data_IF_012212429270
#
_entry.id   IF_012212429270
#
_cell.length_a   1.000
_cell.length_b   1.000
_cell.length_c   1.000
_cell.angle_alpha   90.00
_cell.angle_beta   90.00
_cell.angle_gamma   90.00
#
_symmetry.space_group_name_H-M   'P 1'
#
loop_
_entity.id
_entity.type
_entity.pdbx_description
1 polymer ?
#
# COMPACT_ATOMS: atom_id res chain seq x y z
N UNK A 1 10.20 -20.87 11.44
CA UNK A 1 9.83 -20.93 10.49
C UNK A 1 11.03 -20.53 9.51
N UNK A 2 11.70 -20.67 8.49
CA UNK A 2 12.48 -20.20 7.67
C UNK A 2 11.49 -19.71 6.71
N UNK A 3 12.08 -18.03 6.22
CA UNK A 3 11.77 -17.67 4.97
C UNK A 3 12.01 -18.10 3.71
N UNK A 4 11.39 -17.89 2.64
CA UNK A 4 11.69 -17.99 1.39
C UNK A 4 11.55 -16.78 0.60
N UNK A 5 13.12 -16.37 0.31
CA UNK A 5 13.53 -15.52 0.06
C UNK A 5 13.05 -15.38 -1.44
N UNK A 6 12.82 -16.02 -2.00
CA UNK A 6 12.60 -15.70 -3.77
C UNK A 6 10.73 -15.84 -4.05
N UNK A 7 9.78 -16.42 -2.38
CA UNK A 7 8.57 -16.08 -2.59
C UNK A 7 8.03 -14.29 -3.18
N UNK A 8 9.13 -13.81 -3.61
CA UNK A 8 8.06 -12.39 -4.13
C UNK A 8 9.67 -11.64 -4.87
N UNK A 9 8.98 -11.48 -5.92
CA UNK A 9 9.95 -11.06 -7.23
C UNK A 9 10.67 -9.95 -6.60
N UNK A 10 11.95 -9.41 -7.12
CA UNK A 10 13.12 -8.73 -6.93
C UNK A 10 12.51 -7.25 -6.55
N UNK A 11 11.38 -6.94 -7.73
CA UNK A 11 10.93 -5.77 -7.63
C UNK A 11 10.14 -5.29 -6.44
N UNK A 12 9.20 -6.50 -6.14
CA UNK A 12 8.53 -6.36 -4.74
C UNK A 12 9.20 -6.32 -3.30
N UNK A 13 10.32 -7.04 -3.44
CA UNK A 13 11.74 -6.52 -2.20
C UNK A 13 12.05 -5.30 -1.88
N UNK A 14 12.34 -4.53 -3.14
CA UNK A 14 12.53 -3.07 -3.12
C UNK A 14 11.38 -2.41 -3.16
N UNK A 15 10.05 -2.66 -3.31
CA UNK A 15 8.54 -1.82 -2.88
C UNK A 15 9.17 -2.36 -1.77
N UNK A 16 9.26 -3.67 -0.93
CA UNK A 16 9.00 -3.53 0.63
C UNK A 16 10.03 -2.82 1.52
N UNK A 17 11.40 -2.59 1.17
CA UNK A 17 12.02 -1.83 1.75
C UNK A 17 11.36 -0.11 1.59
N UNK A 18 11.18 0.39 0.43
CA UNK A 18 10.42 1.32 0.41
C UNK A 18 9.36 1.72 1.33
N UNK A 19 8.32 0.20 1.41
CA UNK A 19 7.26 0.66 2.47
C UNK A 19 7.29 0.69 4.16
N UNK A 20 8.71 0.15 4.33
CA UNK A 20 9.04 0.23 5.65
C UNK A 20 10.01 0.81 5.90
N UNK A 21 10.40 2.10 4.87
CA UNK A 21 11.50 2.90 4.95
C UNK A 21 10.88 4.57 4.98
N UNK A 22 11.33 4.72 3.03
CA UNK A 22 11.38 5.56 2.82
C UNK A 22 9.64 6.35 2.66
N UNK A 23 8.76 5.12 2.12
CA UNK A 23 7.71 6.04 2.02
C UNK A 23 7.11 5.89 3.02
N UNK A 24 7.58 5.30 4.30
CA UNK A 24 6.55 5.34 5.28
C UNK A 24 5.30 4.90 5.66
N UNK A 25 4.83 3.72 4.92
CA UNK A 25 3.45 2.89 4.81
C UNK A 25 3.66 2.50 6.12
N UNK A 26 4.62 1.64 6.36
CA UNK A 26 3.97 1.03 7.58
C UNK A 26 4.02 1.56 9.03
N UNK A 27 4.39 2.65 8.99
CA UNK A 27 3.98 3.51 10.28
C UNK A 27 2.62 3.50 10.85
N UNK A 28 1.94 3.43 9.50
CA UNK A 28 0.12 2.99 9.77
C UNK A 28 0.08 1.49 9.80
N UNK A 29 0.67 0.79 8.21
CA UNK A 29 0.58 -0.70 8.44
C UNK A 29 1.40 -2.01 8.94
N UNK A 30 1.48 -1.84 9.90
CA UNK A 30 2.02 -2.50 10.62
C UNK A 30 1.81 -3.99 11.11
N UNK A 31 2.68 -4.84 11.77
CA UNK A 31 2.04 -6.23 12.16
C UNK A 31 2.02 -7.40 10.78
N UNK A 32 1.04 -8.19 11.54
CA UNK A 32 1.14 -9.47 10.35
C UNK A 32 -0.57 -9.10 9.70
N UNK A 33 -1.34 -8.13 9.84
CA UNK A 33 -2.34 -7.58 9.56
C UNK A 33 -2.42 -6.67 8.26
N UNK A 34 -1.23 -5.99 8.56
CA UNK A 34 -0.82 -4.23 8.12
C UNK A 34 -1.57 -3.52 8.95
N UNK A 35 -2.10 -3.47 10.03
CA UNK A 35 -3.07 -2.63 10.43
C UNK A 35 -2.66 -2.54 11.78
N UNK A 36 -2.42 -0.93 12.56
CA UNK A 36 -2.27 -0.86 13.97
C UNK A 36 -3.34 -0.65 14.36
N UNK A 37 -4.66 -0.75 13.65
CA UNK A 37 -5.56 -0.88 14.82
C UNK A 37 -5.96 0.33 14.99
N UNK A 38 -5.64 1.45 14.64
CA UNK A 38 -5.76 2.74 15.28
C UNK A 38 -6.53 4.01 14.14
N UNK A 39 -6.80 4.95 14.23
CA UNK A 39 -6.98 6.28 13.63
C UNK A 39 -6.70 7.11 13.06
N UNK A 40 -6.37 7.65 11.82
CA UNK A 40 -5.72 8.73 11.02
C UNK A 40 -6.60 9.41 10.09
N UNK A 41 -6.49 10.43 10.44
CA UNK A 41 -7.01 11.64 9.21
C UNK A 41 -5.64 11.62 8.27
N UNK A 42 -6.09 11.31 6.70
CA UNK A 42 -5.67 11.29 5.71
C UNK A 42 -5.49 12.14 4.87
N UNK A 43 -5.92 12.94 5.13
CA UNK A 43 -6.61 14.30 4.35
C UNK A 43 -7.04 14.22 2.69
N UNK A 44 -8.37 13.44 3.14
CA UNK A 44 -9.08 13.45 1.68
C UNK A 44 -9.88 14.42 1.83
N UNK A 45 -10.25 15.05 0.86
CA UNK A 45 -11.24 16.05 0.51
C UNK A 45 -12.77 15.42 0.72
N UNK A 46 -13.04 15.06 1.66
CA UNK A 46 -14.73 14.42 1.94
C UNK A 46 -15.19 14.91 3.15
N UNK A 47 -15.92 16.34 3.19
CA UNK A 47 -16.34 17.28 4.46
C UNK A 47 -17.65 16.39 4.93
N UNK A 48 -18.31 15.81 3.74
CA UNK A 48 -19.63 15.56 4.30
C UNK A 48 -19.14 13.91 5.33
N UNK A 49 -17.98 13.18 5.44
CA UNK A 49 -17.90 12.13 6.27
C UNK A 49 -16.72 12.79 7.36
N UNK A 50 -16.92 12.77 8.43
CA UNK A 50 -16.41 12.78 9.52
C UNK A 50 -15.85 11.83 10.29
N UNK A 51 -15.72 10.43 9.34
CA UNK A 51 -15.29 9.39 10.06
C UNK A 51 -15.91 8.90 11.73
N UNK A 52 -14.72 8.84 12.29
CA UNK A 52 -14.17 8.44 14.25
C UNK A 52 -15.49 9.51 14.86
N UNK A 53 -15.13 10.56 14.33
CA UNK A 53 -15.70 11.74 15.05
C UNK A 53 -17.38 11.77 15.16
N UNK A 54 -18.03 11.14 14.50
CA UNK A 54 -19.36 10.76 14.78
C UNK A 54 -19.87 10.04 15.70
N UNK A 55 -18.63 8.95 16.58
CA UNK A 55 -19.06 8.29 17.82
C UNK A 55 -18.44 8.64 18.73
N UNK A 56 -17.13 9.06 18.58
CA UNK A 56 -16.06 9.75 19.82
C UNK A 56 -16.54 11.04 20.27
N UNK A 57 -17.29 12.44 19.66
CA UNK A 57 -17.37 13.32 19.47
C UNK A 57 -16.19 14.61 20.00
N UNK A 58 -15.03 14.41 19.40
CA UNK A 58 -13.73 14.21 20.28
C UNK A 58 -12.89 15.02 19.00
N UNK A 59 -12.74 16.67 18.94
CA UNK A 59 -12.80 17.19 17.66
C UNK A 59 -11.43 16.69 17.04
N UNK A 60 -10.76 16.17 17.61
CA UNK A 60 -9.42 15.66 17.12
C UNK A 60 -9.45 14.43 16.26
N UNK A 61 -10.72 13.71 16.15
CA UNK A 61 -11.06 12.26 15.47
C UNK A 61 -11.74 12.71 14.30
N UNK A 62 -11.90 14.09 14.34
CA UNK A 62 -12.26 14.08 13.19
C UNK A 62 -11.79 13.81 11.50
N UNK A 63 -12.61 13.56 10.89
CA UNK A 63 -11.80 12.77 9.60
C UNK A 63 -10.97 11.51 9.91
N UNK A 64 -10.82 10.93 10.96
CA UNK A 64 -10.32 9.69 11.14
C UNK A 64 -10.72 8.50 10.92
N UNK A 65 -10.05 7.88 10.20
CA UNK A 65 -10.32 6.29 9.80
C UNK A 65 -9.67 5.42 10.47
N UNK A 66 -10.25 4.19 10.35
CA UNK A 66 -9.17 3.15 10.79
C UNK A 66 -8.14 2.80 10.04
N UNK A 67 -7.33 2.77 10.19
CA UNK A 67 -5.94 1.58 9.23
C UNK A 67 -6.94 0.32 8.91
N UNK A 68 -6.98 0.17 7.40
CA UNK A 68 -7.24 -0.61 7.17
C UNK A 68 -6.43 -1.50 7.02
N UNK A 69 -6.59 -2.99 7.05
CA UNK A 69 -5.39 -4.42 6.33
C UNK A 69 -5.00 -4.30 5.12
N UNK A 70 -4.35 -4.96 4.41
CA UNK A 70 -3.61 -4.66 3.70
C UNK A 70 -3.74 -6.23 2.61
N UNK A 71 -4.00 -6.65 3.14
CA UNK A 71 -4.01 -8.27 2.85
C UNK A 71 -5.22 -8.59 1.60
N UNK A 72 -5.22 -8.98 0.82
CA UNK A 72 -6.51 -8.76 -0.19
C UNK A 72 -6.90 -7.52 -1.06
N UNK A 73 -6.09 -7.07 -1.14
CA UNK A 73 -6.46 -5.09 -1.60
C UNK A 73 -6.68 -5.00 -2.89
N UNK A 74 -6.24 -6.28 -3.65
CA UNK A 74 -6.00 -5.73 -5.66
C UNK A 74 -7.94 -6.34 -5.57
N UNK A 75 -9.08 -7.01 -5.00
CA UNK A 75 -9.76 -7.02 -5.45
C UNK A 75 -11.31 -6.08 -4.70
N UNK A 76 -10.50 -4.95 -4.12
CA UNK A 76 -11.25 -4.51 -3.18
C UNK A 76 -11.61 -2.86 -3.97
N UNK A 77 -11.14 -2.45 -4.79
CA UNK A 77 -11.47 -1.58 -5.87
C UNK A 77 -13.07 -1.28 -5.48
N UNK A 78 -13.20 -0.10 -5.79
CA UNK A 78 -12.97 1.09 -5.25
C UNK A 78 -12.37 1.78 -3.95
N UNK A 79 -11.37 2.68 -4.08
CA UNK A 79 -10.13 2.36 -2.31
C UNK A 79 -10.87 3.90 -1.93
N UNK A 80 -10.72 4.06 -0.91
CA UNK A 80 -10.67 4.94 0.39
C UNK A 80 -12.56 4.97 1.12
N UNK A 81 -11.99 5.46 2.09
CA UNK A 81 -13.68 5.32 2.54
C UNK A 81 -14.97 5.65 1.99
N UNK A 82 -14.73 6.94 0.88
CA UNK A 82 -15.54 7.35 0.28
C UNK A 82 -15.83 6.60 -1.43
N UNK A 83 -14.94 5.53 -1.78
CA UNK A 83 -15.00 5.05 -3.52
C UNK A 83 -14.17 6.34 -3.99
N UNK A 84 -13.42 6.88 -3.77
CA UNK A 84 -13.05 8.15 -4.72
C UNK A 84 -12.11 7.67 -5.45
N UNK A 85 -11.28 6.34 -5.42
CA UNK A 85 -9.60 6.36 -5.79
C UNK A 85 -9.96 4.78 -7.05
N UNK A 86 -10.09 4.82 -7.98
CA UNK A 86 -10.09 3.61 -8.93
C UNK A 86 -9.04 2.61 -8.69
N UNK A 87 -7.78 3.21 -8.49
CA UNK A 87 -6.88 1.96 -8.38
C UNK A 87 -5.69 2.14 -7.35
N UNK A 88 -4.92 1.74 -7.16
CA UNK A 88 -3.55 1.98 -5.75
C UNK A 88 -2.40 2.41 -6.08
N UNK A 89 -2.06 2.61 -7.56
CA UNK A 89 -1.52 4.14 -7.94
C UNK A 89 -2.28 5.25 -7.23
N UNK A 90 -3.48 5.61 -7.91
CA UNK A 90 -3.94 6.81 -7.38
C UNK A 90 -3.98 6.93 -5.49
N UNK A 91 -4.37 5.83 -4.97
CA UNK A 91 -3.73 5.99 -3.67
C UNK A 91 -2.55 5.72 -3.13
N UNK A 92 -1.71 5.81 -3.90
CA UNK A 92 -0.43 6.12 -3.30
C UNK A 92 0.58 7.24 -3.88
N UNK A 93 -0.43 7.72 -4.82
CA UNK A 93 0.27 9.20 -5.19
C UNK A 93 -0.65 10.46 -4.24
N UNK A 94 -1.77 9.86 -3.77
CA UNK A 94 -2.38 10.38 -2.39
C UNK A 94 -1.37 10.29 -0.96
N UNK A 95 -0.57 9.58 -0.81
CA UNK A 95 0.05 9.17 0.33
C UNK A 95 1.13 10.01 -0.47
N UNK A 96 1.77 10.10 -1.34
CA UNK A 96 2.93 10.86 -2.13
C UNK A 96 3.03 12.70 -2.01
N UNK A 97 1.96 13.53 -0.97
CA UNK A 97 1.86 14.65 -0.87
C UNK A 97 0.54 15.41 -1.39
N UNK A 98 -0.18 14.38 -1.97
CA UNK A 98 -1.98 14.84 -2.50
C UNK A 98 -3.09 14.90 -1.29
N UNK A 99 -2.46 15.26 -0.52
CA UNK A 99 -3.55 15.31 0.98
C UNK A 99 -3.95 17.02 1.24
N UNK A 100 -4.88 17.06 1.48
CA UNK A 100 -5.93 18.12 2.45
C UNK A 100 -5.27 18.47 3.53
N UNK A 101 -4.48 19.50 3.61
CA UNK A 101 -3.84 20.21 4.78
C UNK A 101 -5.03 20.33 5.96
N UNK A 102 -5.18 20.10 7.05
CA UNK A 102 -5.66 20.36 8.28
C UNK A 102 -5.24 20.00 9.51
N UNK A 103 -5.81 20.94 10.74
CA UNK A 103 -5.14 20.69 12.11
C UNK A 103 -5.23 18.92 12.49
N UNK A 104 -6.58 18.36 12.41
CA UNK A 104 -6.64 16.90 12.30
C UNK A 104 -5.61 15.75 11.73
N UNK A 105 -5.24 16.68 10.83
CA UNK A 105 -4.24 15.40 9.72
C UNK A 105 -2.99 14.18 11.06
N UNK A 106 -2.68 13.22 10.23
CA UNK A 106 -2.35 12.23 11.06
C UNK A 106 -0.62 12.88 10.99
N UNK A 107 -0.24 13.24 11.98
CA UNK A 107 1.60 13.27 12.49
C UNK A 107 2.38 12.37 11.58
N UNK A 108 1.98 11.09 11.32
CA UNK A 108 2.61 10.12 11.05
C UNK A 108 2.80 10.31 9.14
N UNK A 109 1.65 11.39 8.67
CA UNK A 109 2.05 11.56 6.91
C UNK A 109 3.05 12.49 7.25
N UNK A 110 3.86 11.91 6.13
CA UNK A 110 4.87 12.66 5.81
C UNK A 110 4.81 12.80 4.03
N UNK A 111 5.79 13.55 3.49
CA UNK A 111 5.90 13.86 2.02
C UNK A 111 7.17 12.68 1.45
N UNK A 112 6.94 11.81 0.94
CA UNK A 112 8.20 10.39 0.86
C UNK A 112 8.82 11.61 -0.48
N UNK A 113 8.39 12.20 -1.47
CA UNK A 113 9.60 12.35 -2.90
C UNK A 113 9.61 11.27 -3.31
N UNK A 114 8.29 10.30 -4.11
CA UNK A 114 8.46 8.71 -4.20
C UNK A 114 8.55 9.34 -6.02
N UNK A 115 9.43 8.88 -6.74
CA UNK A 115 9.59 8.57 -8.11
C UNK A 115 8.28 7.66 -8.66
N UNK A 116 8.34 7.84 -10.09
CA UNK A 116 7.71 7.03 -10.38
C UNK A 116 8.16 5.20 -10.35
N UNK A 117 9.94 4.81 -10.23
CA UNK A 117 10.21 3.73 -10.08
C UNK A 117 9.50 3.26 -8.29
N UNK A 118 9.90 4.26 -7.45
CA UNK A 118 9.13 4.14 -6.24
C UNK A 118 7.84 3.45 -6.12
N UNK A 119 7.37 4.62 -6.91
CA UNK A 119 5.81 3.79 -6.98
C UNK A 119 5.20 2.34 -7.50
N UNK A 120 6.26 2.34 -8.58
CA UNK A 120 5.99 0.57 -9.26
C UNK A 120 6.30 -0.27 -8.40
N UNK A 121 7.47 -0.53 -7.57
CA UNK A 121 8.00 -1.02 -7.06
C UNK A 121 6.82 -1.34 -5.78
N UNK A 122 6.67 -0.19 -5.13
CA UNK A 122 5.44 -0.32 -4.09
C UNK A 122 4.20 -1.44 -4.38
N UNK A 123 3.78 -0.72 -6.02
CA UNK A 123 2.67 -1.69 -6.61
C UNK A 123 2.93 -2.98 -6.58
N UNK A 124 4.23 -3.69 -6.92
CA UNK A 124 4.74 -4.93 -6.80
C UNK A 124 4.67 -5.57 -5.74
N UNK A 125 4.72 -4.41 -5.20
CA UNK A 125 4.64 -5.29 -3.14
C UNK A 125 3.06 -5.48 -2.55
N UNK A 126 2.44 -4.78 -2.82
CA UNK A 126 0.72 -4.78 -2.39
C UNK A 126 0.74 -5.81 -3.66
N UNK A 127 0.61 -5.88 -4.44
CA UNK A 127 0.22 -7.30 -5.27
C UNK A 127 0.23 -8.45 -4.69
N UNK A 128 2.04 -9.00 -4.70
CA UNK A 128 2.19 -10.00 -3.68
C UNK A 128 1.30 -10.11 -2.21
N UNK A 129 0.60 -9.29 -1.76
CA UNK A 129 -0.17 -9.53 -0.17
C UNK A 129 -1.95 -9.95 -0.77
N UNK A 130 -2.05 -10.33 -2.09
CA UNK A 130 -3.04 -11.27 -2.55
C UNK A 130 -2.93 -12.57 -2.25
N UNK A 131 -4.03 -13.19 -2.07
CA UNK A 131 -4.38 -14.51 -2.23
C UNK A 131 -4.94 -15.15 -3.69
N UNK A 132 -4.14 -16.03 -4.23
CA UNK A 132 -4.36 -16.26 -5.50
C UNK A 132 -3.55 -15.27 -6.53
N UNK A 133 -2.86 -15.53 -7.43
CA UNK A 133 -1.70 -16.53 -7.04
C UNK A 133 -0.36 -15.80 -8.65
N UNK A 134 0.68 -16.16 -8.33
CA UNK A 134 1.29 -15.49 -9.57
C UNK A 134 1.45 -15.54 -10.60
N UNK A 135 1.53 -14.52 -11.07
CA UNK A 135 1.80 -13.83 -12.42
C UNK A 135 3.59 -14.82 -12.48
N UNK A 136 4.16 -15.43 -12.31
CA UNK A 136 5.15 -15.47 -13.13
C UNK A 136 5.46 -15.11 -14.93
N UNK A 137 6.01 -13.85 -14.30
CA UNK A 137 6.80 -13.39 -15.71
C UNK A 137 7.41 -14.67 -16.01
N UNK A 138 7.36 -14.70 -17.36
CA UNK A 138 7.81 -16.00 -18.25
C UNK A 138 9.35 -15.47 -18.64
N UNK A 139 10.13 -15.60 -17.88
CA UNK A 139 11.57 -15.72 -18.36
C UNK A 139 11.71 -16.31 -19.25
N UNK A 140 11.79 -15.73 -20.58
CA UNK A 140 12.14 -15.59 -22.08
C UNK A 140 13.79 -15.33 -22.12
N UNK A 141 14.33 -16.36 -20.97
CA UNK A 141 15.72 -16.84 -21.21
C UNK A 141 15.90 -18.26 -21.76
N UNK A 142 16.15 -18.07 -23.87
CA UNK A 142 16.36 -18.92 -24.33
C UNK A 142 16.88 -20.09 -23.89
N UNK A 143 17.05 -21.09 -23.62
CA UNK A 143 17.34 -22.44 -23.64
C UNK A 143 17.63 -23.01 -24.80
N UNK A 144 18.68 -22.67 -25.34
CA UNK A 144 19.06 -23.78 -27.07
C UNK A 144 19.03 -25.59 -26.74
N UNK A 145 18.72 -26.15 -27.46
CA UNK A 145 18.41 -27.62 -27.34
C UNK A 145 20.15 -28.10 -27.64
N UNK A 146 20.42 -28.64 -26.56
CA UNK A 146 21.67 -29.51 -26.98
C UNK A 146 21.48 -30.82 -27.18
N UNK A 147 21.46 -30.82 -28.65
CA UNK A 147 20.93 -32.22 -29.02
C UNK A 147 22.20 -33.45 -28.81
N UNK A 148 22.11 -34.84 -28.34
CA UNK A 148 22.45 -35.71 -28.87
C UNK A 148 23.82 -36.32 -28.05
N UNK A 149 23.58 -37.84 -28.21
CA UNK A 149 24.07 -39.04 -28.65
C UNK A 149 24.53 -40.37 -27.30
N UNK A 150 24.53 -41.34 -27.71
CA UNK A 150 23.85 -42.00 -29.33
C UNK A 150 22.66 -42.64 -29.23
#
# INVERSE_FOLDING_TARGET
MAGDDQAISPLAREGFVLFTGKAGCADCHSGWRFTDDTFHDVGLPAPEDTGRYRFSREPGDRFAFKTPGLRNLASRAPYMHNGSMNTLDAVIRHYNGNWLQRPTLSPLLRDPHLSEDDITALLSFLDSLNSDGGTQVPDTATHTPQGGKP
#
